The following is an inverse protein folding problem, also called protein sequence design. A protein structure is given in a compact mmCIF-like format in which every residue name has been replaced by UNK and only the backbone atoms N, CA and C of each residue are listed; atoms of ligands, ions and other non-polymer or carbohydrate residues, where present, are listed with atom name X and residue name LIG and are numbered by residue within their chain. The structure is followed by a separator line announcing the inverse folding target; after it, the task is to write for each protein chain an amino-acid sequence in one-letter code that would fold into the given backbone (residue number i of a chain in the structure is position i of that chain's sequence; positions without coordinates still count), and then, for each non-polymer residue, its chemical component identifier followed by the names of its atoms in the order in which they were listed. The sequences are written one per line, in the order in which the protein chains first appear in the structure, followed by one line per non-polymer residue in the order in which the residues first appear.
data_IF_865609291431
#
_entry.id   IF_865609291431
#
_cell.length_a   1.000
_cell.length_b   1.000
_cell.length_c   1.000
_cell.angle_alpha   90.00
_cell.angle_beta   90.00
_cell.angle_gamma   90.00
#
_symmetry.space_group_name_H-M   'P 1'
#
loop_
_entity.id
_entity.type
_entity.pdbx_description
1 polymer ?
2 polymer ?
3 non-polymer ?
4 non-polymer ?
5 water ?
#
# COMPACT_ATOMS: atom_id res chain seq x y z
N UNK A 1 -42.18 -6.76 2.27
CA UNK A 1 -41.31 -6.36 1.13
C UNK A 1 -41.74 -7.03 -0.17
N UNK A 2 -41.82 -6.22 -1.23
CA UNK A 2 -42.19 -6.71 -2.55
C UNK A 2 -40.97 -7.35 -3.20
N UNK A 3 -41.23 -8.30 -4.08
CA UNK A 3 -40.17 -9.02 -4.77
C UNK A 3 -40.10 -8.67 -6.24
N UNK A 4 -38.88 -8.66 -6.80
CA UNK A 4 -38.76 -8.35 -8.23
C UNK A 4 -39.22 -9.57 -9.04
N UNK A 5 -39.52 -9.38 -10.32
CA UNK A 5 -39.99 -10.49 -11.15
C UNK A 5 -38.95 -11.53 -11.54
N UNK A 6 -39.40 -12.79 -11.56
CA UNK A 6 -38.59 -13.93 -11.98
C UNK A 6 -37.24 -14.01 -11.29
N UNK A 7 -37.26 -13.79 -9.98
CA UNK A 7 -36.02 -13.82 -9.25
C UNK A 7 -35.56 -15.23 -8.93
N UNK A 8 -34.25 -15.37 -8.75
CA UNK A 8 -33.72 -16.64 -8.32
C UNK A 8 -33.53 -16.35 -6.84
N UNK A 9 -34.00 -17.27 -6.02
CA UNK A 9 -33.89 -17.11 -4.58
C UNK A 9 -32.66 -17.83 -4.03
N UNK A 10 -31.95 -17.17 -3.11
CA UNK A 10 -30.77 -17.73 -2.45
C UNK A 10 -30.98 -17.61 -0.94
N UNK A 11 -30.92 -18.76 -0.28
CA UNK A 11 -31.13 -18.92 1.17
C UNK A 11 -29.75 -18.97 1.82
N UNK A 12 -29.41 -17.99 2.67
CA UNK A 12 -28.07 -17.98 3.29
C UNK A 12 -28.01 -18.57 4.69
N UNK A 13 -29.08 -19.23 5.12
CA UNK A 13 -29.11 -19.85 6.43
C UNK A 13 -28.25 -21.11 6.47
N UNK A 14 -27.94 -21.60 7.67
CA UNK A 14 -27.13 -22.82 7.78
C UNK A 14 -27.90 -23.96 7.08
N UNK A 15 -27.17 -24.93 6.56
CA UNK A 15 -27.81 -26.03 5.84
C UNK A 15 -28.93 -26.74 6.58
N UNK A 16 -28.79 -26.98 7.89
CA UNK A 16 -29.87 -27.66 8.63
C UNK A 16 -31.20 -26.94 8.46
N UNK A 17 -31.16 -25.63 8.62
CA UNK A 17 -32.37 -24.82 8.48
C UNK A 17 -32.89 -24.91 7.06
N UNK A 18 -31.99 -24.79 6.09
CA UNK A 18 -32.38 -24.89 4.69
C UNK A 18 -33.08 -26.25 4.43
N UNK A 19 -32.49 -27.31 4.95
CA UNK A 19 -33.06 -28.64 4.75
C UNK A 19 -34.40 -28.86 5.46
N UNK A 20 -34.64 -28.10 6.52
CA UNK A 20 -35.89 -28.20 7.26
C UNK A 20 -37.05 -27.56 6.49
N UNK A 21 -36.71 -26.73 5.51
CA UNK A 21 -37.69 -26.06 4.70
C UNK A 21 -37.18 -24.73 4.16
N UNK A 22 -37.21 -24.58 2.83
CA UNK A 22 -36.77 -23.37 2.17
C UNK A 22 -37.80 -22.93 1.14
N UNK A 23 -37.66 -21.72 0.59
CA UNK A 23 -38.63 -21.30 -0.40
C UNK A 23 -38.49 -22.18 -1.65
N UNK A 24 -39.62 -22.46 -2.31
CA UNK A 24 -39.54 -23.31 -3.51
C UNK A 24 -38.52 -22.78 -4.51
N UNK A 25 -37.62 -23.65 -4.95
CA UNK A 25 -36.64 -23.25 -5.94
C UNK A 25 -35.42 -22.51 -5.39
N UNK A 26 -35.41 -22.23 -4.09
CA UNK A 26 -34.27 -21.50 -3.53
C UNK A 26 -33.00 -22.34 -3.45
N UNK A 27 -31.87 -21.72 -3.81
CA UNK A 27 -30.59 -22.42 -3.71
C UNK A 27 -30.02 -22.11 -2.34
N UNK A 28 -29.17 -22.99 -1.83
CA UNK A 28 -28.51 -22.76 -0.55
C UNK A 28 -27.13 -22.20 -0.85
N UNK A 29 -26.79 -21.09 -0.19
CA UNK A 29 -25.45 -20.51 -0.37
C UNK A 29 -25.05 -19.65 0.83
N UNK A 30 -23.90 -19.97 1.43
CA UNK A 30 -23.36 -19.16 2.55
C UNK A 30 -21.87 -18.92 2.24
N UNK A 31 -21.53 -17.68 1.88
CA UNK A 31 -20.15 -17.35 1.54
C UNK A 31 -19.36 -16.70 2.67
N UNK A 32 -19.66 -17.06 3.91
CA UNK A 32 -18.93 -16.49 5.06
C UNK A 32 -17.48 -16.97 5.14
N UNK A 33 -17.21 -18.16 4.62
CA UNK A 33 -15.88 -18.77 4.77
C UNK A 33 -14.63 -18.28 4.05
N UNK A 34 -14.70 -18.10 2.73
CA UNK A 34 -13.53 -17.64 1.97
C UNK A 34 -12.93 -16.31 2.39
N UNK A 35 -11.68 -16.34 2.84
CA UNK A 35 -10.94 -15.12 3.19
C UNK A 35 -10.15 -14.80 1.91
N UNK A 36 -10.29 -13.57 1.43
CA UNK A 36 -9.65 -13.17 0.19
C UNK A 36 -8.40 -12.31 0.30
N UNK A 37 -7.52 -12.46 -0.70
CA UNK A 37 -6.30 -11.65 -0.80
C UNK A 37 -6.43 -11.03 -2.19
N UNK A 38 -6.54 -9.71 -2.23
CA UNK A 38 -6.74 -9.01 -3.50
C UNK A 38 -5.76 -7.88 -3.65
N UNK A 39 -4.56 -8.20 -4.13
CA UNK A 39 -3.53 -7.20 -4.34
C UNK A 39 -3.21 -7.07 -5.83
N UNK A 40 -3.02 -8.21 -6.50
CA UNK A 40 -2.70 -8.23 -7.92
C UNK A 40 -3.94 -8.34 -8.82
N UNK A 41 -3.84 -7.82 -10.04
CA UNK A 41 -4.97 -7.93 -10.96
C UNK A 41 -5.37 -9.41 -11.13
N UNK A 42 -4.40 -10.32 -11.17
CA UNK A 42 -4.71 -11.75 -11.33
C UNK A 42 -5.61 -12.25 -10.20
N UNK A 43 -5.44 -11.68 -9.01
CA UNK A 43 -6.28 -12.09 -7.87
C UNK A 43 -7.71 -11.60 -8.02
N UNK A 44 -7.88 -10.39 -8.53
CA UNK A 44 -9.23 -9.87 -8.75
C UNK A 44 -9.88 -10.70 -9.86
N UNK A 45 -9.11 -11.03 -10.89
CA UNK A 45 -9.65 -11.82 -11.99
C UNK A 45 -10.01 -13.23 -11.52
N UNK A 46 -9.25 -13.74 -10.57
CA UNK A 46 -9.50 -15.07 -10.00
C UNK A 46 -10.86 -15.03 -9.27
N UNK A 47 -11.11 -13.95 -8.54
CA UNK A 47 -12.39 -13.81 -7.83
C UNK A 47 -13.53 -13.75 -8.82
N UNK A 48 -13.37 -12.95 -9.87
CA UNK A 48 -14.42 -12.84 -10.88
C UNK A 48 -14.68 -14.21 -11.52
N UNK A 49 -13.61 -14.97 -11.82
CA UNK A 49 -13.78 -16.29 -12.42
C UNK A 49 -14.49 -17.25 -11.48
N UNK A 50 -14.15 -17.17 -10.21
CA UNK A 50 -14.77 -18.02 -9.19
C UNK A 50 -16.25 -17.70 -9.08
N UNK A 51 -16.60 -16.42 -9.18
CA UNK A 51 -18.01 -16.03 -9.12
C UNK A 51 -18.72 -16.54 -10.37
N UNK A 52 -18.08 -16.46 -11.53
CA UNK A 52 -18.72 -16.98 -12.75
C UNK A 52 -19.08 -18.45 -12.57
N UNK A 53 -18.13 -19.22 -12.05
CA UNK A 53 -18.33 -20.65 -11.86
C UNK A 53 -19.48 -20.91 -10.90
N UNK A 54 -19.52 -20.12 -9.83
CA UNK A 54 -20.56 -20.24 -8.82
C UNK A 54 -21.92 -19.88 -9.40
N UNK A 55 -21.98 -18.77 -10.12
CA UNK A 55 -23.23 -18.32 -10.72
C UNK A 55 -23.77 -19.37 -11.69
N UNK A 56 -22.88 -19.95 -12.50
CA UNK A 56 -23.32 -20.95 -13.46
C UNK A 56 -23.77 -22.25 -12.80
N UNK A 57 -23.01 -22.70 -11.82
CA UNK A 57 -23.34 -23.93 -11.12
C UNK A 57 -24.66 -23.84 -10.37
N UNK A 58 -24.97 -22.67 -9.80
CA UNK A 58 -26.23 -22.48 -9.07
C UNK A 58 -27.37 -21.98 -9.95
N UNK A 59 -27.08 -21.77 -11.23
CA UNK A 59 -28.11 -21.28 -12.15
C UNK A 59 -28.59 -19.91 -11.76
N UNK A 60 -27.66 -19.06 -11.35
CA UNK A 60 -27.97 -17.70 -10.93
C UNK A 60 -28.04 -16.76 -12.12
N UNK A 61 -28.85 -15.73 -11.97
CA UNK A 61 -29.07 -14.71 -12.99
C UNK A 61 -29.87 -13.61 -12.31
N UNK A 62 -29.71 -12.37 -12.76
CA UNK A 62 -30.45 -11.26 -12.16
C UNK A 62 -31.94 -11.38 -12.46
N UNK A 63 -32.79 -11.01 -11.51
CA UNK A 63 -32.43 -10.50 -10.18
C UNK A 63 -32.34 -11.65 -9.19
N UNK A 64 -31.52 -11.48 -8.16
CA UNK A 64 -31.38 -12.51 -7.14
C UNK A 64 -31.88 -11.93 -5.82
N UNK A 65 -32.70 -12.70 -5.13
CA UNK A 65 -33.21 -12.26 -3.84
C UNK A 65 -32.60 -13.17 -2.79
N UNK A 66 -31.80 -12.62 -1.89
CA UNK A 66 -31.19 -13.44 -0.85
C UNK A 66 -31.96 -13.28 0.45
N UNK A 67 -32.20 -14.36 1.17
CA UNK A 67 -32.94 -14.23 2.42
C UNK A 67 -32.30 -15.00 3.57
N UNK A 68 -32.54 -14.53 4.79
CA UNK A 68 -32.02 -15.13 6.00
C UNK A 68 -32.94 -14.60 7.12
N UNK A 69 -32.75 -15.12 8.32
CA UNK A 69 -33.57 -14.71 9.44
C UNK A 69 -32.91 -13.48 10.05
N UNK A 70 -33.34 -12.32 9.58
CA UNK A 70 -32.77 -11.08 10.04
C UNK A 70 -31.62 -10.64 9.16
N UNK A 71 -31.10 -9.44 9.43
CA UNK A 71 -30.00 -8.90 8.64
C UNK A 71 -28.68 -9.42 9.19
N UNK A 72 -28.36 -10.66 8.82
CA UNK A 72 -27.17 -11.34 9.29
C UNK A 72 -25.90 -11.00 8.51
N UNK A 73 -24.75 -11.23 9.14
CA UNK A 73 -23.50 -10.95 8.47
C UNK A 73 -23.32 -12.00 7.36
N UNK A 74 -23.82 -13.21 7.57
CA UNK A 74 -23.67 -14.22 6.50
C UNK A 74 -24.54 -13.82 5.29
N UNK A 75 -25.73 -13.27 5.53
CA UNK A 75 -26.58 -12.81 4.43
C UNK A 75 -25.91 -11.67 3.65
N UNK A 76 -25.40 -10.67 4.35
CA UNK A 76 -24.80 -9.53 3.67
C UNK A 76 -23.46 -9.84 3.00
N UNK A 77 -22.63 -10.70 3.59
CA UNK A 77 -21.37 -10.99 2.90
C UNK A 77 -21.67 -11.80 1.65
N UNK A 78 -22.65 -12.70 1.74
CA UNK A 78 -23.00 -13.49 0.57
C UNK A 78 -23.62 -12.56 -0.50
N UNK A 79 -24.53 -11.66 -0.10
CA UNK A 79 -25.12 -10.74 -1.07
C UNK A 79 -24.05 -9.84 -1.66
N UNK A 80 -23.07 -9.49 -0.85
CA UNK A 80 -21.98 -8.64 -1.31
C UNK A 80 -21.22 -9.34 -2.45
N UNK A 81 -20.91 -10.61 -2.27
CA UNK A 81 -20.21 -11.32 -3.35
C UNK A 81 -21.06 -11.39 -4.61
N UNK A 82 -22.36 -11.73 -4.48
CA UNK A 82 -23.18 -11.84 -5.69
C UNK A 82 -23.30 -10.51 -6.41
N UNK A 83 -23.47 -9.42 -5.66
CA UNK A 83 -23.57 -8.10 -6.27
C UNK A 83 -22.24 -7.68 -6.87
N UNK A 84 -21.16 -8.06 -6.21
CA UNK A 84 -19.81 -7.75 -6.67
C UNK A 84 -19.52 -8.44 -8.02
N UNK A 85 -20.20 -9.56 -8.25
CA UNK A 85 -20.04 -10.28 -9.50
C UNK A 85 -20.93 -9.71 -10.57
N UNK A 86 -21.65 -8.63 -10.27
CA UNK A 86 -22.50 -7.99 -11.25
C UNK A 86 -23.98 -8.35 -11.28
N UNK A 87 -24.42 -9.19 -10.35
CA UNK A 87 -25.85 -9.54 -10.31
C UNK A 87 -26.63 -8.46 -9.59
N UNK A 88 -27.90 -8.30 -9.98
CA UNK A 88 -28.79 -7.34 -9.32
C UNK A 88 -29.29 -8.12 -8.10
N UNK A 89 -29.01 -7.62 -6.89
CA UNK A 89 -29.41 -8.34 -5.69
C UNK A 89 -30.30 -7.56 -4.76
N UNK A 90 -31.10 -8.29 -3.98
CA UNK A 90 -31.98 -7.69 -3.00
C UNK A 90 -31.94 -8.57 -1.75
N UNK A 91 -31.97 -7.93 -0.59
CA UNK A 91 -31.97 -8.64 0.69
C UNK A 91 -33.42 -8.76 1.18
N UNK A 92 -33.73 -9.88 1.82
CA UNK A 92 -35.07 -10.14 2.34
C UNK A 92 -34.84 -10.75 3.73
N UNK A 93 -35.09 -9.96 4.78
CA UNK A 93 -34.80 -10.39 6.15
C UNK A 93 -35.98 -10.83 7.00
N UNK A 94 -37.18 -10.62 6.50
CA UNK A 94 -38.37 -10.99 7.27
C UNK A 94 -39.55 -11.05 6.33
N UNK A 95 -40.43 -12.02 6.53
CA UNK A 95 -41.61 -12.13 5.69
C UNK A 95 -41.62 -13.32 4.74
N UNK A 96 -40.48 -13.97 4.61
CA UNK A 96 -40.34 -15.14 3.74
C UNK A 96 -40.67 -16.46 4.46
N UNK A 97 -40.66 -16.44 5.79
CA UNK A 97 -40.82 -17.63 6.61
C UNK A 97 -42.06 -18.47 6.35
N UNK A 98 -43.20 -17.84 6.03
CA UNK A 98 -44.41 -18.65 5.75
C UNK A 98 -44.25 -19.51 4.50
N UNK A 99 -43.31 -19.13 3.64
CA UNK A 99 -43.09 -19.81 2.37
C UNK A 99 -41.95 -20.80 2.34
N UNK A 100 -41.29 -21.02 3.48
CA UNK A 100 -40.16 -21.93 3.60
C UNK A 100 -40.69 -23.36 3.78
N UNK A 101 -41.34 -23.84 2.73
CA UNK A 101 -42.01 -25.14 2.74
C UNK A 101 -41.34 -26.29 2.00
N UNK A 102 -40.39 -25.96 1.14
CA UNK A 102 -39.74 -26.98 0.32
C UNK A 102 -38.55 -27.64 0.98
N UNK A 103 -38.52 -28.97 0.93
CA UNK A 103 -37.43 -29.73 1.52
C UNK A 103 -36.41 -30.18 0.47
N UNK A 104 -36.90 -30.54 -0.71
CA UNK A 104 -36.03 -31.00 -1.80
C UNK A 104 -35.13 -29.88 -2.28
N UNK A 105 -33.87 -30.20 -2.54
CA UNK A 105 -32.93 -29.20 -3.01
C UNK A 105 -32.92 -29.18 -4.53
N UNK A 106 -33.13 -28.00 -5.13
CA UNK A 106 -33.14 -27.93 -6.60
C UNK A 106 -31.81 -28.29 -7.22
N UNK A 107 -31.87 -28.78 -8.46
CA UNK A 107 -30.69 -29.15 -9.23
C UNK A 107 -30.77 -28.32 -10.50
N UNK A 108 -30.38 -27.05 -10.43
CA UNK A 108 -30.42 -26.16 -11.59
C UNK A 108 -29.51 -26.63 -12.71
N UNK A 109 -29.87 -26.27 -13.94
CA UNK A 109 -29.03 -26.60 -15.08
C UNK A 109 -28.11 -25.38 -15.15
N UNK A 110 -26.82 -25.63 -15.33
CA UNK A 110 -25.83 -24.55 -15.40
C UNK A 110 -26.23 -23.39 -16.29
N UNK A 111 -26.43 -22.20 -15.73
CA UNK A 111 -26.76 -21.06 -16.57
C UNK A 111 -25.43 -20.72 -17.25
N UNK A 112 -25.44 -19.77 -18.18
CA UNK A 112 -24.20 -19.41 -18.87
C UNK A 112 -23.78 -17.99 -18.56
N UNK A 113 -24.35 -17.47 -17.47
CA UNK A 113 -24.05 -16.13 -17.02
C UNK A 113 -22.56 -16.02 -16.73
N UNK A 114 -22.01 -14.83 -16.91
CA UNK A 114 -20.59 -14.62 -16.64
C UNK A 114 -20.49 -13.43 -15.71
N UNK A 115 -19.75 -13.60 -14.62
CA UNK A 115 -19.58 -12.51 -13.67
C UNK A 115 -18.75 -11.39 -14.28
N UNK A 116 -19.03 -10.17 -13.83
CA UNK A 116 -18.30 -8.97 -14.26
C UNK A 116 -18.12 -8.18 -12.97
N UNK A 117 -16.89 -8.09 -12.47
CA UNK A 117 -16.64 -7.40 -11.22
C UNK A 117 -17.08 -5.95 -11.13
N UNK A 118 -17.79 -5.65 -10.05
CA UNK A 118 -18.25 -4.30 -9.81
C UNK A 118 -17.17 -3.70 -8.91
N UNK A 119 -16.04 -3.28 -9.49
CA UNK A 119 -14.95 -2.73 -8.69
C UNK A 119 -15.39 -1.56 -7.82
N UNK A 120 -16.42 -0.86 -8.27
CA UNK A 120 -16.92 0.28 -7.51
C UNK A 120 -17.46 -0.08 -6.12
N UNK A 121 -17.85 -1.34 -5.95
CA UNK A 121 -18.37 -1.79 -4.66
C UNK A 121 -17.26 -2.14 -3.67
N UNK A 122 -16.07 -2.35 -4.22
CA UNK A 122 -14.95 -2.81 -3.44
C UNK A 122 -13.80 -1.86 -3.13
N UNK A 123 -13.11 -2.17 -2.04
CA UNK A 123 -11.87 -1.50 -1.69
C UNK A 123 -10.78 -2.60 -1.58
N UNK A 124 -9.68 -2.43 -2.29
CA UNK A 124 -8.57 -3.36 -2.17
C UNK A 124 -7.78 -2.73 -1.02
N UNK A 125 -6.74 -3.41 -0.53
CA UNK A 125 -5.92 -2.89 0.58
C UNK A 125 -5.32 -1.56 0.19
N UNK A 126 -4.81 -1.47 -1.03
CA UNK A 126 -4.23 -0.22 -1.48
C UNK A 126 -5.24 0.93 -1.50
N UNK A 127 -6.47 0.62 -1.90
CA UNK A 127 -7.50 1.65 -1.95
C UNK A 127 -7.91 2.02 -0.53
N UNK A 128 -7.97 1.03 0.36
CA UNK A 128 -8.36 1.31 1.74
C UNK A 128 -7.30 2.19 2.40
N UNK A 129 -6.03 1.89 2.13
CA UNK A 129 -4.89 2.63 2.69
C UNK A 129 -4.90 4.11 2.34
N UNK A 130 -5.50 4.44 1.21
CA UNK A 130 -5.56 5.83 0.74
C UNK A 130 -6.92 6.46 0.92
N UNK A 131 -7.84 5.75 1.54
CA UNK A 131 -9.19 6.28 1.72
C UNK A 131 -9.23 7.31 2.84
N UNK A 132 -9.89 8.45 2.59
CA UNK A 132 -9.99 9.52 3.59
C UNK A 132 -10.91 9.25 4.76
N UNK A 133 -11.85 8.31 4.58
CA UNK A 133 -12.79 8.00 5.65
C UNK A 133 -13.12 6.53 5.70
N UNK A 134 -12.38 5.82 6.53
CA UNK A 134 -12.54 4.40 6.72
C UNK A 134 -13.19 4.15 8.05
N UNK A 135 -14.31 3.47 8.03
CA UNK A 135 -15.00 3.11 9.25
C UNK A 135 -14.74 1.65 9.58
N UNK A 136 -14.21 1.42 10.78
CA UNK A 136 -13.93 0.09 11.31
C UNK A 136 -15.23 -0.27 12.04
N UNK A 137 -15.97 -1.26 11.53
CA UNK A 137 -17.24 -1.60 12.14
C UNK A 137 -17.19 -2.69 13.19
N UNK A 138 -15.98 -2.99 13.66
CA UNK A 138 -15.83 -4.00 14.70
C UNK A 138 -16.14 -3.38 16.06
N UNK A 139 -16.00 -4.17 17.11
CA UNK A 139 -16.29 -3.67 18.45
C UNK A 139 -15.16 -2.75 18.89
N UNK A 140 -15.41 -1.91 19.91
CA UNK A 140 -14.39 -0.99 20.42
C UNK A 140 -13.15 -1.75 20.88
N UNK A 141 -13.35 -2.93 21.46
CA UNK A 141 -12.23 -3.75 21.94
C UNK A 141 -11.35 -4.23 20.79
N UNK A 142 -11.96 -4.54 19.65
CA UNK A 142 -11.22 -4.99 18.49
C UNK A 142 -10.49 -3.77 17.92
N UNK A 143 -11.21 -2.67 17.87
CA UNK A 143 -10.67 -1.40 17.36
C UNK A 143 -9.43 -0.97 18.13
N UNK A 144 -9.46 -1.16 19.44
CA UNK A 144 -8.35 -0.78 20.31
C UNK A 144 -7.23 -1.80 20.31
N UNK A 145 -7.46 -2.93 19.65
CA UNK A 145 -6.46 -3.98 19.57
C UNK A 145 -6.36 -4.84 20.82
N UNK A 146 -7.36 -4.75 21.69
CA UNK A 146 -7.35 -5.55 22.92
C UNK A 146 -7.59 -7.03 22.63
N UNK A 147 -8.30 -7.30 21.54
CA UNK A 147 -8.59 -8.68 21.16
C UNK A 147 -8.44 -8.83 19.65
N UNK A 148 -8.32 -10.08 19.20
CA UNK A 148 -8.20 -10.34 17.78
C UNK A 148 -8.45 -11.82 17.55
N UNK A 149 -8.95 -12.19 16.37
CA UNK A 149 -9.20 -13.61 16.11
C UNK A 149 -7.87 -14.37 16.05
N UNK A 150 -7.87 -15.66 16.45
CA UNK A 150 -6.67 -16.50 16.45
C UNK A 150 -5.96 -16.69 15.11
N UNK A 151 -6.68 -16.47 14.02
CA UNK A 151 -6.07 -16.61 12.70
C UNK A 151 -5.18 -15.40 12.37
N UNK A 152 -5.24 -14.36 13.21
CA UNK A 152 -4.43 -13.15 12.98
C UNK A 152 -3.25 -13.02 13.95
N UNK A 153 -2.20 -12.27 13.58
CA UNK A 153 -1.00 -12.06 14.42
C UNK A 153 -1.16 -11.29 15.72
N UNK A 154 -2.01 -10.26 15.71
CA UNK A 154 -2.19 -9.43 16.90
C UNK A 154 -3.41 -8.53 16.77
N UNK A 155 -3.66 -7.74 17.81
CA UNK A 155 -4.78 -6.82 17.79
C UNK A 155 -4.39 -5.52 17.13
N UNK A 156 -5.34 -4.88 16.46
CA UNK A 156 -5.00 -3.63 15.80
C UNK A 156 -6.07 -3.15 14.87
N UNK A 157 -5.84 -1.96 14.33
CA UNK A 157 -6.75 -1.31 13.39
C UNK A 157 -5.92 -0.61 12.34
N UNK A 158 -6.56 -0.24 11.25
CA UNK A 158 -5.89 0.47 10.18
C UNK A 158 -5.69 1.88 10.75
N UNK A 159 -4.46 2.42 10.69
CA UNK A 159 -4.20 3.76 11.21
C UNK A 159 -5.12 4.81 10.61
N UNK A 160 -5.66 5.69 11.45
CA UNK A 160 -6.53 6.75 10.96
C UNK A 160 -8.00 6.41 10.84
N UNK A 161 -8.34 5.14 11.00
CA UNK A 161 -9.75 4.74 10.88
C UNK A 161 -10.57 5.18 12.10
N UNK A 162 -11.89 5.24 11.92
CA UNK A 162 -12.77 5.62 13.00
C UNK A 162 -13.67 4.45 13.33
N UNK A 163 -13.96 4.24 14.61
CA UNK A 163 -14.78 3.12 15.03
C UNK A 163 -16.29 3.45 14.92
N UNK A 164 -17.02 2.60 14.21
CA UNK A 164 -18.46 2.74 14.04
C UNK A 164 -18.99 1.31 14.15
N UNK A 165 -19.10 0.79 15.39
CA UNK A 165 -19.58 -0.56 15.68
C UNK A 165 -20.82 -0.94 14.90
N UNK A 166 -20.83 -2.18 14.39
CA UNK A 166 -21.92 -2.73 13.60
C UNK A 166 -23.30 -2.38 14.13
N UNK A 167 -23.47 -2.54 15.44
CA UNK A 167 -24.73 -2.27 16.13
C UNK A 167 -25.40 -0.96 15.70
N UNK A 168 -24.61 0.09 15.57
CA UNK A 168 -25.13 1.39 15.17
C UNK A 168 -25.91 1.36 13.86
N UNK A 169 -25.47 0.51 12.93
CA UNK A 169 -26.11 0.42 11.63
C UNK A 169 -27.48 -0.24 11.66
N UNK A 170 -27.81 -0.85 12.80
CA UNK A 170 -29.10 -1.52 12.93
C UNK A 170 -30.22 -0.54 13.31
N UNK A 171 -29.84 0.70 13.54
CA UNK A 171 -30.79 1.75 13.86
C UNK A 171 -30.59 2.84 12.82
N UNK A 172 -31.03 2.58 11.58
CA UNK A 172 -30.94 3.49 10.43
C UNK A 172 -31.52 4.89 10.57
N UNK A 173 -32.62 5.02 11.30
CA UNK A 173 -33.22 6.34 11.48
C UNK A 173 -32.23 7.25 12.23
N UNK A 174 -31.82 8.33 11.57
CA UNK A 174 -30.89 9.26 12.18
C UNK A 174 -29.44 8.79 12.24
N UNK A 175 -29.14 7.67 11.56
CA UNK A 175 -27.77 7.13 11.56
C UNK A 175 -26.75 8.07 10.94
N UNK A 176 -27.03 8.56 9.73
CA UNK A 176 -26.11 9.45 9.05
C UNK A 176 -25.81 10.67 9.91
N UNK A 177 -26.82 11.09 10.67
CA UNK A 177 -26.67 12.24 11.54
C UNK A 177 -25.72 11.88 12.68
N UNK A 178 -25.95 10.76 13.33
CA UNK A 178 -25.08 10.34 14.42
C UNK A 178 -23.66 10.06 13.93
N UNK A 179 -23.53 9.68 12.67
CA UNK A 179 -22.21 9.38 12.12
C UNK A 179 -21.60 10.61 11.46
N UNK A 180 -22.40 11.64 11.25
CA UNK A 180 -21.89 12.84 10.62
C UNK A 180 -21.61 12.66 9.14
N UNK A 181 -22.40 11.81 8.49
CA UNK A 181 -22.24 11.57 7.07
C UNK A 181 -23.44 12.18 6.35
N UNK A 182 -23.44 12.11 5.02
CA UNK A 182 -24.54 12.62 4.24
C UNK A 182 -24.58 11.93 2.90
N UNK A 183 -25.76 11.88 2.27
CA UNK A 183 -25.87 11.23 0.96
C UNK A 183 -24.76 11.65 0.01
N UNK A 184 -24.28 10.70 -0.79
CA UNK A 184 -23.25 10.98 -1.76
C UNK A 184 -21.83 10.91 -1.24
N UNK A 185 -21.66 10.89 0.07
CA UNK A 185 -20.33 10.82 0.68
C UNK A 185 -19.64 9.47 0.53
N UNK A 186 -18.36 9.51 0.18
CA UNK A 186 -17.55 8.30 0.02
C UNK A 186 -17.14 7.79 1.39
N UNK A 187 -17.51 6.57 1.69
CA UNK A 187 -17.17 5.98 2.99
C UNK A 187 -16.69 4.57 2.75
N UNK A 188 -15.59 4.20 3.39
CA UNK A 188 -15.08 2.86 3.25
C UNK A 188 -15.41 2.16 4.56
N UNK A 189 -15.66 0.86 4.50
CA UNK A 189 -15.96 0.12 5.70
C UNK A 189 -15.16 -1.17 5.72
N UNK A 190 -14.73 -1.59 6.89
CA UNK A 190 -13.97 -2.83 6.99
C UNK A 190 -14.13 -3.47 8.36
N UNK A 191 -13.68 -4.73 8.46
CA UNK A 191 -13.71 -5.45 9.73
C UNK A 191 -12.68 -6.56 9.66
N UNK A 192 -13.01 -7.82 10.01
CA UNK A 192 -12.01 -8.89 9.96
C UNK A 192 -11.91 -9.49 8.57
N UNK A 193 -13.03 -9.91 7.98
CA UNK A 193 -12.96 -10.46 6.66
C UNK A 193 -14.10 -9.96 5.79
N UNK A 194 -14.56 -8.75 6.11
CA UNK A 194 -15.59 -8.09 5.31
C UNK A 194 -17.05 -8.47 5.49
N UNK A 195 -17.37 -9.23 6.54
CA UNK A 195 -18.75 -9.68 6.78
C UNK A 195 -19.62 -8.60 7.43
N UNK A 196 -19.23 -8.14 8.62
CA UNK A 196 -19.99 -7.10 9.26
C UNK A 196 -19.97 -5.82 8.45
N UNK A 197 -18.86 -5.60 7.73
CA UNK A 197 -18.77 -4.39 6.92
C UNK A 197 -19.68 -4.49 5.72
N UNK A 198 -19.99 -5.72 5.28
CA UNK A 198 -20.91 -5.91 4.17
C UNK A 198 -22.29 -5.45 4.65
N UNK A 199 -22.55 -5.64 5.94
CA UNK A 199 -23.84 -5.22 6.50
C UNK A 199 -23.89 -3.69 6.48
N UNK A 200 -22.82 -3.06 6.94
CA UNK A 200 -22.76 -1.59 6.96
C UNK A 200 -22.82 -1.05 5.55
N UNK A 201 -22.22 -1.80 4.62
CA UNK A 201 -22.18 -1.44 3.20
C UNK A 201 -23.62 -1.29 2.69
N UNK A 202 -24.43 -2.33 2.87
CA UNK A 202 -25.81 -2.27 2.41
C UNK A 202 -26.69 -1.24 3.12
N UNK A 203 -26.49 -1.08 4.42
CA UNK A 203 -27.26 -0.10 5.17
C UNK A 203 -26.93 1.30 4.67
N UNK A 204 -25.64 1.61 4.61
CA UNK A 204 -25.21 2.93 4.17
C UNK A 204 -25.70 3.22 2.75
N UNK A 205 -25.58 2.25 1.85
CA UNK A 205 -26.02 2.44 0.48
C UNK A 205 -27.50 2.75 0.42
N UNK A 206 -28.29 2.10 1.28
CA UNK A 206 -29.72 2.35 1.28
C UNK A 206 -30.02 3.77 1.78
N UNK A 207 -29.07 4.37 2.50
CA UNK A 207 -29.27 5.73 3.00
C UNK A 207 -28.65 6.75 2.05
N UNK A 208 -28.16 6.26 0.91
CA UNK A 208 -27.58 7.15 -0.08
C UNK A 208 -26.09 7.43 0.00
N UNK A 209 -25.42 6.80 0.96
CA UNK A 209 -23.97 6.98 1.13
C UNK A 209 -23.21 6.06 0.17
N UNK A 210 -22.15 6.58 -0.45
CA UNK A 210 -21.36 5.77 -1.36
C UNK A 210 -20.35 4.93 -0.59
N UNK A 211 -20.87 3.91 0.06
CA UNK A 211 -20.03 3.00 0.84
C UNK A 211 -19.34 1.94 -0.05
N UNK A 212 -18.09 1.64 0.27
CA UNK A 212 -17.31 0.64 -0.49
C UNK A 212 -16.74 -0.28 0.59
N UNK A 213 -16.74 -1.58 0.31
CA UNK A 213 -16.34 -2.59 1.28
C UNK A 213 -14.92 -3.12 1.08
N UNK A 214 -14.10 -3.02 2.12
CA UNK A 214 -12.72 -3.51 2.08
C UNK A 214 -12.85 -4.98 2.44
N UNK A 215 -13.10 -5.78 1.40
CA UNK A 215 -13.30 -7.21 1.57
C UNK A 215 -12.13 -7.94 2.24
N UNK A 216 -10.89 -7.60 1.88
CA UNK A 216 -9.75 -8.25 2.52
C UNK A 216 -9.75 -7.99 4.00
N UNK A 217 -10.13 -6.77 4.34
CA UNK A 217 -10.23 -6.32 5.73
C UNK A 217 -8.98 -6.54 6.56
N UNK A 218 -9.14 -6.53 7.88
CA UNK A 218 -8.00 -6.68 8.80
C UNK A 218 -7.17 -7.97 8.64
N UNK A 219 -7.82 -9.08 8.28
CA UNK A 219 -7.05 -10.30 8.08
C UNK A 219 -6.01 -10.07 6.98
N UNK A 220 -6.45 -9.58 5.83
CA UNK A 220 -5.50 -9.35 4.75
C UNK A 220 -4.47 -8.30 5.13
N UNK A 221 -4.95 -7.21 5.74
CA UNK A 221 -4.07 -6.10 6.13
C UNK A 221 -2.89 -6.61 6.97
N UNK A 222 -3.17 -7.49 7.92
CA UNK A 222 -2.10 -8.02 8.77
C UNK A 222 -1.23 -9.03 8.01
N UNK A 223 -1.83 -9.87 7.18
CA UNK A 223 -1.02 -10.84 6.43
C UNK A 223 0.00 -10.11 5.56
N UNK A 224 -0.39 -8.95 5.04
CA UNK A 224 0.48 -8.15 4.17
C UNK A 224 1.57 -7.39 4.94
N UNK A 225 1.44 -7.31 6.26
CA UNK A 225 2.43 -6.61 7.05
C UNK A 225 2.34 -5.09 7.03
N UNK A 226 1.16 -4.59 6.68
CA UNK A 226 0.93 -3.15 6.62
C UNK A 226 0.85 -2.57 8.03
N UNK A 227 1.15 -1.27 8.18
CA UNK A 227 1.13 -0.57 9.47
C UNK A 227 -0.19 -0.64 10.22
N UNK A 228 -0.12 -0.84 11.54
CA UNK A 228 -1.34 -0.89 12.34
C UNK A 228 -1.18 -0.19 13.68
N UNK A 229 -2.30 0.20 14.26
CA UNK A 229 -2.31 0.85 15.57
C UNK A 229 -3.10 -0.05 16.51
N UNK A 230 -2.76 -0.03 17.80
CA UNK A 230 -1.69 0.77 18.41
C UNK A 230 -0.30 0.18 18.15
N UNK B 2 41.91 4.59 -3.12
CA UNK B 2 41.85 3.30 -3.87
C UNK B 2 41.27 3.50 -5.27
N UNK B 3 41.71 4.55 -5.96
CA UNK B 3 41.21 4.85 -7.30
C UNK B 3 41.37 3.68 -8.24
N UNK B 4 40.25 3.03 -8.61
CA UNK B 4 40.25 1.88 -9.52
C UNK B 4 40.80 2.21 -10.90
N UNK B 5 41.13 1.17 -11.66
CA UNK B 5 41.66 1.32 -13.00
C UNK B 5 40.58 1.78 -13.97
N UNK B 6 40.83 2.88 -14.67
CA UNK B 6 39.87 3.43 -15.63
C UNK B 6 38.62 3.88 -14.90
N UNK B 7 38.80 4.58 -13.78
CA UNK B 7 37.68 5.07 -13.02
C UNK B 7 37.18 6.40 -13.58
N UNK B 8 35.86 6.56 -13.59
CA UNK B 8 35.23 7.79 -14.08
C UNK B 8 34.93 8.64 -12.85
N UNK B 9 35.44 9.86 -12.83
CA UNK B 9 35.23 10.73 -11.69
C UNK B 9 34.01 11.63 -11.84
N UNK B 10 33.33 11.86 -10.70
CA UNK B 10 32.15 12.70 -10.66
C UNK B 10 32.24 13.60 -9.43
N UNK B 11 32.29 14.91 -9.69
CA UNK B 11 32.37 15.94 -8.67
C UNK B 11 30.92 16.37 -8.36
N UNK B 12 30.47 16.16 -7.13
CA UNK B 12 29.11 16.52 -6.75
C UNK B 12 29.03 17.85 -6.03
N UNK B 13 30.09 18.65 -6.12
CA UNK B 13 30.09 19.96 -5.47
C UNK B 13 29.39 20.96 -6.38
N UNK B 14 29.07 22.15 -5.85
CA UNK B 14 28.40 23.19 -6.64
C UNK B 14 29.26 23.60 -7.84
N UNK B 15 28.63 24.16 -8.86
CA UNK B 15 29.37 24.57 -10.05
C UNK B 15 30.54 25.52 -9.76
N UNK B 16 30.34 26.53 -8.88
CA UNK B 16 31.43 27.47 -8.56
C UNK B 16 32.70 26.78 -8.06
N UNK B 17 32.52 25.73 -7.28
CA UNK B 17 33.65 24.99 -6.74
C UNK B 17 34.26 24.17 -7.87
N UNK B 18 33.40 23.57 -8.68
CA UNK B 18 33.84 22.76 -9.81
C UNK B 18 34.67 23.62 -10.77
N UNK B 19 34.18 24.83 -11.03
CA UNK B 19 34.86 25.76 -11.94
C UNK B 19 36.18 26.26 -11.37
N UNK B 20 36.22 26.43 -10.04
CA UNK B 20 37.40 26.93 -9.34
C UNK B 20 38.53 25.90 -9.34
N UNK B 21 38.17 24.64 -9.57
CA UNK B 21 39.17 23.59 -9.59
C UNK B 21 38.60 22.24 -9.21
N UNK B 22 38.61 21.33 -10.18
CA UNK B 22 38.12 19.97 -9.97
C UNK B 22 39.20 19.00 -10.40
N UNK B 23 39.01 17.72 -10.12
CA UNK B 23 39.99 16.73 -10.53
C UNK B 23 39.94 16.55 -12.03
N UNK B 24 41.12 16.42 -12.66
CA UNK B 24 41.28 16.23 -14.11
C UNK B 24 40.34 15.19 -14.69
N UNK B 25 39.50 15.62 -15.63
CA UNK B 25 38.56 14.72 -16.26
C UNK B 25 37.27 14.43 -15.51
N UNK B 26 37.10 15.05 -14.34
CA UNK B 26 35.91 14.82 -13.53
C UNK B 26 34.68 15.55 -14.09
N UNK B 27 33.54 14.88 -14.09
CA UNK B 27 32.31 15.49 -14.57
C UNK B 27 31.58 16.11 -13.38
N UNK B 28 30.73 17.10 -13.64
CA UNK B 28 29.98 17.73 -12.56
C UNK B 28 28.54 17.20 -12.59
N UNK B 29 28.03 16.79 -11.41
CA UNK B 29 26.67 16.26 -11.33
C UNK B 29 26.13 16.29 -9.90
N UNK B 30 24.90 16.77 -9.77
CA UNK B 30 24.22 16.88 -8.49
C UNK B 30 22.74 16.58 -8.69
N UNK B 31 22.33 15.36 -8.34
CA UNK B 31 20.94 14.96 -8.51
C UNK B 31 20.11 15.25 -7.26
N UNK B 32 20.20 16.49 -6.80
CA UNK B 32 19.48 16.92 -5.61
C UNK B 32 17.95 16.89 -5.62
N UNK B 33 17.36 17.93 -6.22
CA UNK B 33 15.91 18.12 -6.28
C UNK B 33 14.97 17.02 -6.76
N UNK B 34 15.28 16.38 -7.90
CA UNK B 34 14.40 15.32 -8.45
C UNK B 34 13.51 14.56 -7.46
N UNK B 35 12.23 14.92 -7.43
CA UNK B 35 11.24 14.27 -6.56
C UNK B 35 10.53 13.22 -7.40
N UNK B 36 10.59 11.96 -6.96
CA UNK B 36 9.99 10.90 -7.73
C UNK B 36 8.71 10.27 -7.21
N UNK B 37 7.90 9.82 -8.16
CA UNK B 37 6.66 9.13 -7.88
C UNK B 37 6.88 7.76 -8.52
N UNK B 38 7.06 6.74 -7.70
CA UNK B 38 7.32 5.41 -8.21
C UNK B 38 6.30 4.41 -7.68
N UNK B 39 5.11 4.44 -8.24
CA UNK B 39 4.06 3.52 -7.83
C UNK B 39 3.66 2.61 -9.00
N UNK B 40 3.84 3.10 -10.21
CA UNK B 40 3.48 2.32 -11.39
C UNK B 40 4.69 1.89 -12.22
N UNK B 41 4.50 0.77 -12.93
CA UNK B 41 5.54 0.20 -13.77
C UNK B 41 6.09 1.25 -14.73
N UNK B 42 5.19 2.02 -15.35
CA UNK B 42 5.57 3.06 -16.29
C UNK B 42 6.52 4.08 -15.65
N UNK B 43 6.37 4.29 -14.34
CA UNK B 43 7.22 5.25 -13.63
C UNK B 43 8.59 4.66 -13.35
N UNK B 44 8.63 3.37 -13.03
CA UNK B 44 9.91 2.73 -12.75
C UNK B 44 10.62 2.60 -14.09
N UNK B 45 9.87 2.36 -15.15
CA UNK B 45 10.46 2.24 -16.47
C UNK B 45 11.05 3.57 -16.87
N UNK B 46 10.28 4.63 -16.68
CA UNK B 46 10.72 5.98 -17.01
C UNK B 46 12.01 6.29 -16.26
N UNK B 47 12.06 5.95 -14.97
CA UNK B 47 13.26 6.23 -14.19
C UNK B 47 14.43 5.46 -14.78
N UNK B 48 14.25 4.16 -15.04
CA UNK B 48 15.33 3.36 -15.60
C UNK B 48 15.80 3.89 -16.95
N UNK B 49 14.86 4.32 -17.78
CA UNK B 49 15.21 4.86 -19.08
C UNK B 49 15.95 6.19 -18.93
N UNK B 50 15.55 6.95 -17.92
CA UNK B 50 16.20 8.22 -17.69
C UNK B 50 17.64 8.05 -17.21
N UNK B 51 17.89 6.97 -16.50
CA UNK B 51 19.25 6.71 -16.00
C UNK B 51 20.11 6.29 -17.17
N UNK B 52 19.56 5.45 -18.05
CA UNK B 52 20.29 5.01 -19.23
C UNK B 52 20.77 6.22 -20.02
N UNK B 53 19.88 7.18 -20.22
CA UNK B 53 20.23 8.39 -20.96
C UNK B 53 21.33 9.16 -20.24
N UNK B 54 21.18 9.29 -18.92
CA UNK B 54 22.16 10.00 -18.12
C UNK B 54 23.56 9.40 -18.21
N UNK B 55 23.66 8.09 -18.03
CA UNK B 55 24.94 7.43 -18.08
C UNK B 55 25.64 7.59 -19.43
N UNK B 56 24.92 7.34 -20.51
CA UNK B 56 25.48 7.44 -21.85
C UNK B 56 25.99 8.84 -22.16
N UNK B 57 25.22 9.85 -21.79
CA UNK B 57 25.60 11.23 -22.08
C UNK B 57 26.84 11.71 -21.33
N UNK B 58 26.93 11.40 -20.04
CA UNK B 58 28.08 11.80 -19.24
C UNK B 58 29.24 10.84 -19.47
N UNK B 59 29.06 9.93 -20.43
CA UNK B 59 30.10 8.96 -20.72
C UNK B 59 30.49 8.20 -19.47
N UNK B 60 29.49 7.69 -18.76
CA UNK B 60 29.74 6.94 -17.53
C UNK B 60 29.77 5.45 -17.76
N UNK B 61 30.52 4.75 -16.91
CA UNK B 61 30.67 3.30 -16.95
C UNK B 61 31.39 2.88 -15.68
N UNK B 62 31.12 1.66 -15.22
CA UNK B 62 31.76 1.16 -14.02
C UNK B 62 33.26 1.03 -14.28
N UNK B 63 34.09 1.37 -13.29
CA UNK B 63 33.74 1.86 -11.96
C UNK B 63 33.69 3.40 -11.91
N UNK B 64 32.73 3.93 -11.16
CA UNK B 64 32.59 5.37 -11.02
C UNK B 64 32.95 5.80 -9.60
N UNK B 65 33.74 6.85 -9.49
CA UNK B 65 34.12 7.37 -8.19
C UNK B 65 33.62 8.80 -8.04
N UNK B 66 32.75 9.01 -7.07
CA UNK B 66 32.17 10.33 -6.81
C UNK B 66 32.86 10.99 -5.61
N UNK B 67 33.15 12.27 -5.72
CA UNK B 67 33.80 12.97 -4.61
C UNK B 67 33.12 14.29 -4.26
N UNK B 68 33.32 14.71 -3.01
CA UNK B 68 32.74 15.94 -2.49
C UNK B 68 33.55 16.28 -1.25
N UNK B 69 33.17 17.35 -0.54
CA UNK B 69 33.88 17.71 0.67
C UNK B 69 33.11 17.19 1.87
N UNK B 70 33.41 15.96 2.26
CA UNK B 70 32.71 15.34 3.38
C UNK B 70 31.59 14.50 2.82
N UNK B 71 31.02 13.65 3.67
CA UNK B 71 29.91 12.79 3.26
C UNK B 71 28.65 13.64 3.21
N UNK B 72 28.46 14.31 2.07
CA UNK B 72 27.31 15.19 1.89
C UNK B 72 26.07 14.49 1.34
N UNK B 73 24.93 15.10 1.59
CA UNK B 73 23.67 14.57 1.11
C UNK B 73 23.69 14.54 -0.41
N UNK B 74 24.21 15.60 -1.03
CA UNK B 74 24.25 15.66 -2.49
C UNK B 74 25.15 14.55 -3.06
N UNK B 75 26.29 14.32 -2.42
CA UNK B 75 27.20 13.28 -2.87
C UNK B 75 26.52 11.92 -2.84
N UNK B 76 25.85 11.62 -1.73
CA UNK B 76 25.17 10.33 -1.56
C UNK B 76 23.90 10.16 -2.39
N UNK B 77 23.03 11.16 -2.45
CA UNK B 77 21.82 10.93 -3.26
C UNK B 77 22.27 10.76 -4.71
N UNK B 78 23.32 11.46 -5.11
CA UNK B 78 23.82 11.36 -6.48
C UNK B 78 24.44 9.97 -6.73
N UNK B 79 25.26 9.51 -5.79
CA UNK B 79 25.85 8.20 -5.94
C UNK B 79 24.75 7.15 -5.92
N UNK B 80 23.70 7.41 -5.14
CA UNK B 80 22.59 6.48 -5.05
C UNK B 80 21.91 6.26 -6.40
N UNK B 81 21.71 7.33 -7.16
CA UNK B 81 21.05 7.19 -8.47
C UNK B 81 21.92 6.39 -9.45
N UNK B 82 23.21 6.71 -9.50
CA UNK B 82 24.12 5.99 -10.40
C UNK B 82 24.13 4.51 -10.04
N UNK B 83 24.27 4.23 -8.74
CA UNK B 83 24.27 2.85 -8.30
C UNK B 83 22.95 2.17 -8.56
N UNK B 84 21.86 2.92 -8.41
CA UNK B 84 20.53 2.38 -8.63
C UNK B 84 20.38 1.91 -10.07
N UNK B 85 21.09 2.58 -10.97
CA UNK B 85 21.04 2.23 -12.38
C UNK B 85 21.91 1.04 -12.75
N UNK B 86 22.66 0.54 -11.77
CA UNK B 86 23.51 -0.62 -12.01
C UNK B 86 25.00 -0.36 -12.07
N UNK B 87 25.42 0.91 -12.01
CA UNK B 87 26.84 1.24 -12.04
C UNK B 87 27.54 0.90 -10.72
N UNK B 88 28.82 0.54 -10.80
CA UNK B 88 29.58 0.24 -9.59
C UNK B 88 30.15 1.59 -9.15
N UNK B 89 29.75 2.04 -7.97
CA UNK B 89 30.16 3.34 -7.46
C UNK B 89 30.96 3.28 -6.17
N UNK B 90 31.65 4.38 -5.86
CA UNK B 90 32.47 4.49 -4.67
C UNK B 90 32.52 5.96 -4.23
N UNK B 91 32.50 6.20 -2.93
CA UNK B 91 32.53 7.56 -2.40
C UNK B 91 33.94 7.96 -1.95
N UNK B 92 34.34 9.19 -2.24
CA UNK B 92 35.65 9.72 -1.86
C UNK B 92 35.38 11.07 -1.21
N UNK B 93 35.35 11.09 0.12
CA UNK B 93 35.05 12.29 0.88
C UNK B 93 36.22 13.16 1.34
N UNK B 94 37.45 12.72 1.08
CA UNK B 94 38.63 13.48 1.45
C UNK B 94 39.87 12.84 0.85
N UNK B 95 40.84 13.67 0.49
CA UNK B 95 42.06 13.15 -0.09
C UNK B 95 42.19 13.49 -1.55
N UNK B 96 41.09 13.98 -2.14
CA UNK B 96 41.06 14.36 -3.54
C UNK B 96 41.48 15.82 -3.71
N UNK B 97 41.17 16.64 -2.71
CA UNK B 97 41.48 18.07 -2.75
C UNK B 97 42.80 18.45 -3.43
N UNK B 98 43.91 17.82 -3.04
CA UNK B 98 45.19 18.17 -3.67
C UNK B 98 45.21 18.02 -5.20
N UNK B 99 44.24 17.30 -5.75
CA UNK B 99 44.17 17.08 -7.19
C UNK B 99 43.18 18.00 -7.92
N UNK B 100 42.35 18.71 -7.16
CA UNK B 100 41.34 19.61 -7.72
C UNK B 100 41.95 20.86 -8.33
N UNK B 101 42.66 20.70 -9.44
CA UNK B 101 43.33 21.81 -10.10
C UNK B 101 42.91 22.08 -11.54
N UNK B 102 42.02 21.25 -12.08
CA UNK B 102 41.56 21.49 -13.44
C UNK B 102 40.37 22.44 -13.42
N UNK B 103 40.39 23.43 -14.29
CA UNK B 103 39.30 24.40 -14.35
C UNK B 103 38.45 24.24 -15.60
N UNK B 104 39.01 23.65 -16.64
CA UNK B 104 38.30 23.43 -17.89
C UNK B 104 37.34 22.25 -17.74
N UNK B 105 36.18 22.33 -18.40
CA UNK B 105 35.20 21.26 -18.30
C UNK B 105 35.28 20.26 -19.44
N UNK B 106 35.20 18.97 -19.13
CA UNK B 106 35.27 17.89 -20.12
C UNK B 106 34.18 18.00 -21.20
N UNK B 107 34.03 16.91 -21.94
CA UNK B 107 33.04 16.78 -23.00
C UNK B 107 33.04 15.29 -23.34
N UNK B 108 32.64 14.46 -22.37
CA UNK B 108 32.57 13.00 -22.48
C UNK B 108 32.05 12.49 -23.82
N UNK B 109 32.65 11.41 -24.32
CA UNK B 109 32.19 10.83 -25.56
C UNK B 109 31.15 9.81 -25.14
N UNK B 110 29.90 10.04 -25.52
CA UNK B 110 28.80 9.15 -25.16
C UNK B 110 29.19 7.68 -25.11
N UNK B 111 28.57 6.94 -24.19
CA UNK B 111 28.81 5.51 -24.04
C UNK B 111 27.53 4.81 -24.43
N UNK B 112 27.54 3.48 -24.46
CA UNK B 112 26.35 2.73 -24.84
C UNK B 112 25.76 1.94 -23.68
N UNK B 113 26.41 2.04 -22.52
CA UNK B 113 25.94 1.34 -21.32
C UNK B 113 24.45 1.56 -21.10
N UNK B 114 23.75 0.53 -20.65
CA UNK B 114 22.31 0.60 -20.41
C UNK B 114 21.99 0.38 -18.93
N UNK B 115 21.11 1.22 -18.39
CA UNK B 115 20.76 1.12 -16.99
C UNK B 115 19.80 -0.05 -16.70
N UNK B 116 19.96 -0.60 -15.50
CA UNK B 116 19.14 -1.72 -15.05
C UNK B 116 18.87 -1.44 -13.57
N UNK B 117 17.61 -1.19 -13.22
CA UNK B 117 17.28 -0.88 -11.83
C UNK B 117 17.65 -2.00 -10.87
N UNK B 118 18.37 -1.61 -9.82
CA UNK B 118 18.77 -2.55 -8.79
C UNK B 118 17.67 -2.39 -7.74
N UNK B 119 16.56 -3.07 -7.94
CA UNK B 119 15.43 -2.98 -7.02
C UNK B 119 15.78 -3.24 -5.58
N UNK B 120 16.81 -4.06 -5.34
CA UNK B 120 17.21 -4.37 -3.96
C UNK B 120 17.80 -3.18 -3.21
N UNK B 121 17.98 -2.05 -3.90
CA UNK B 121 18.53 -0.82 -3.31
C UNK B 121 17.40 0.12 -2.94
N UNK B 122 16.24 -0.14 -3.52
CA UNK B 122 15.09 0.73 -3.40
C UNK B 122 13.85 0.22 -2.67
N UNK B 123 13.05 1.18 -2.20
CA UNK B 123 11.77 0.88 -1.58
C UNK B 123 10.77 1.80 -2.26
N UNK B 124 9.73 1.21 -2.83
CA UNK B 124 8.65 1.99 -3.42
C UNK B 124 7.76 2.22 -2.22
N UNK B 125 6.72 3.03 -2.38
CA UNK B 125 5.82 3.28 -1.26
C UNK B 125 5.21 1.98 -0.75
N UNK B 126 4.88 1.09 -1.68
CA UNK B 126 4.28 -0.19 -1.35
C UNK B 126 5.22 -1.09 -0.52
N UNK B 127 6.49 -1.12 -0.90
CA UNK B 127 7.48 -1.93 -0.20
C UNK B 127 7.78 -1.27 1.17
N UNK B 128 7.83 0.05 1.21
CA UNK B 128 8.08 0.71 2.49
C UNK B 128 6.95 0.44 3.49
N UNK B 129 5.72 0.43 3.00
CA UNK B 129 4.55 0.20 3.83
C UNK B 129 4.57 -1.19 4.46
N UNK B 130 5.28 -2.12 3.84
CA UNK B 130 5.33 -3.49 4.33
C UNK B 130 6.66 -3.86 4.98
N UNK B 131 7.61 -2.93 4.98
CA UNK B 131 8.90 -3.22 5.55
C UNK B 131 8.79 -3.31 7.07
N UNK B 132 9.42 -4.33 7.66
CA UNK B 132 9.40 -4.56 9.11
C UNK B 132 10.24 -3.63 9.98
N UNK B 133 11.16 -2.88 9.38
CA UNK B 133 11.96 -1.95 10.15
C UNK B 133 12.39 -0.74 9.34
N UNK B 134 11.57 0.32 9.40
CA UNK B 134 11.86 1.57 8.70
C UNK B 134 12.44 2.60 9.66
N UNK B 135 13.54 3.22 9.26
CA UNK B 135 14.17 4.26 10.06
C UNK B 135 13.87 5.60 9.40
N UNK B 136 13.29 6.51 10.18
CA UNK B 136 12.94 7.86 9.74
C UNK B 136 14.18 8.65 10.13
N UNK B 137 14.91 9.18 9.16
CA UNK B 137 16.15 9.92 9.44
C UNK B 137 15.96 11.44 9.60
N UNK B 138 14.71 11.87 9.71
CA UNK B 138 14.44 13.29 9.88
C UNK B 138 14.64 13.66 11.35
N UNK B 139 14.42 14.92 11.69
CA UNK B 139 14.59 15.36 13.07
C UNK B 139 13.45 14.85 13.92
N UNK B 140 13.64 14.80 15.24
CA UNK B 140 12.58 14.33 16.13
C UNK B 140 11.28 15.12 15.95
N UNK B 141 11.43 16.42 15.73
CA UNK B 141 10.29 17.31 15.55
C UNK B 141 9.50 16.88 14.30
N UNK B 142 10.21 16.47 13.26
CA UNK B 142 9.54 16.03 12.03
C UNK B 142 8.91 14.67 12.28
N UNK B 143 9.70 13.76 12.86
CA UNK B 143 9.22 12.39 13.16
C UNK B 143 7.95 12.41 14.01
N UNK B 144 7.89 13.34 14.96
CA UNK B 144 6.75 13.47 15.86
C UNK B 144 5.56 14.21 15.27
N UNK B 145 5.75 14.69 14.04
CA UNK B 145 4.68 15.41 13.36
C UNK B 145 4.39 16.79 13.93
N UNK B 146 5.36 17.37 14.61
CA UNK B 146 5.19 18.69 15.21
C UNK B 146 5.41 19.79 14.17
N UNK B 147 6.10 19.47 13.09
CA UNK B 147 6.34 20.43 12.01
C UNK B 147 6.26 19.70 10.67
N UNK B 148 6.16 20.46 9.59
CA UNK B 148 6.11 19.86 8.25
C UNK B 148 6.53 20.89 7.23
N UNK B 149 7.15 20.45 6.11
CA UNK B 149 7.58 21.38 5.06
C UNK B 149 6.33 21.94 4.36
N UNK B 150 6.41 23.15 3.78
CA UNK B 150 5.27 23.78 3.12
C UNK B 150 4.67 23.07 1.91
N UNK B 151 5.44 22.15 1.32
CA UNK B 151 4.99 21.38 0.17
C UNK B 151 4.18 20.15 0.58
N UNK B 152 4.11 19.90 1.89
CA UNK B 152 3.34 18.78 2.46
C UNK B 152 2.13 19.27 3.27
N UNK B 153 1.04 18.49 3.30
CA UNK B 153 -0.18 18.88 4.04
C UNK B 153 -0.15 18.99 5.54
N UNK B 154 0.61 18.13 6.21
CA UNK B 154 0.63 18.12 7.68
C UNK B 154 1.85 17.37 8.18
N UNK B 155 2.09 17.45 9.50
CA UNK B 155 3.23 16.75 10.08
C UNK B 155 2.88 15.29 10.26
N UNK B 156 3.88 14.41 10.17
CA UNK B 156 3.59 13.00 10.34
C UNK B 156 4.76 12.13 9.99
N UNK B 157 4.61 10.83 10.27
CA UNK B 157 5.62 9.81 9.98
C UNK B 157 4.88 8.58 9.49
N UNK B 158 5.60 7.65 8.89
CA UNK B 158 5.00 6.40 8.43
C UNK B 158 4.75 5.63 9.74
N UNK B 159 3.52 5.17 9.97
CA UNK B 159 3.21 4.45 11.21
C UNK B 159 4.12 3.26 11.44
N UNK B 160 4.65 3.15 12.66
CA UNK B 160 5.52 2.03 13.02
C UNK B 160 7.00 2.25 12.78
N UNK B 161 7.35 3.35 12.13
CA UNK B 161 8.75 3.64 11.86
C UNK B 161 9.46 4.08 13.14
N UNK B 162 10.79 3.97 13.14
CA UNK B 162 11.63 4.37 14.29
C UNK B 162 12.47 5.58 13.88
N UNK B 163 12.66 6.52 14.81
CA UNK B 163 13.42 7.74 14.52
C UNK B 163 14.93 7.58 14.69
N UNK B 164 15.67 7.92 13.64
CA UNK B 164 17.13 7.87 13.66
C UNK B 164 17.67 9.09 12.90
N UNK B 165 17.73 10.25 13.57
CA UNK B 165 18.22 11.48 12.95
C UNK B 165 19.51 11.26 12.15
N UNK B 166 19.54 11.82 10.94
CA UNK B 166 20.68 11.68 10.03
C UNK B 166 22.03 11.88 10.73
N UNK B 167 22.07 12.84 11.66
CA UNK B 167 23.31 13.14 12.38
C UNK B 167 24.05 11.88 12.83
N UNK B 168 23.31 10.92 13.37
CA UNK B 168 23.86 9.66 13.86
C UNK B 168 24.73 8.87 12.89
N UNK B 169 24.38 8.91 11.62
CA UNK B 169 25.12 8.17 10.60
C UNK B 169 26.46 8.80 10.23
N UNK B 170 26.75 9.95 10.82
CA UNK B 170 28.00 10.65 10.56
C UNK B 170 29.09 10.16 11.52
N UNK B 171 28.69 9.30 12.45
CA UNK B 171 29.58 8.69 13.44
C UNK B 171 29.37 7.17 13.38
N UNK B 172 30.05 6.48 12.47
CA UNK B 172 29.93 5.04 12.29
C UNK B 172 30.45 4.14 13.42
N UNK B 173 31.42 4.63 14.19
CA UNK B 173 31.97 3.83 15.27
C UNK B 173 30.88 3.46 16.27
N UNK B 174 30.63 2.16 16.41
CA UNK B 174 29.62 1.69 17.34
C UNK B 174 28.21 2.11 16.97
N UNK B 175 28.02 2.51 15.72
CA UNK B 175 26.69 2.94 15.27
C UNK B 175 25.67 1.82 15.28
N UNK B 176 26.07 0.63 14.84
CA UNK B 176 25.15 -0.51 14.80
C UNK B 176 24.62 -0.81 16.19
N UNK B 177 25.49 -0.75 17.19
CA UNK B 177 25.11 -1.02 18.56
C UNK B 177 24.12 0.02 19.04
N UNK B 178 24.33 1.28 18.68
CA UNK B 178 23.43 2.34 19.10
C UNK B 178 22.05 2.19 18.48
N UNK B 179 22.00 1.87 17.20
CA UNK B 179 20.72 1.71 16.50
C UNK B 179 20.07 0.37 16.82
N UNK B 180 20.82 -0.52 17.46
CA UNK B 180 20.28 -1.82 17.81
C UNK B 180 20.22 -2.71 16.57
N UNK B 181 21.14 -2.48 15.65
CA UNK B 181 21.19 -3.24 14.42
C UNK B 181 22.38 -4.18 14.38
N UNK B 182 22.38 -5.12 13.43
CA UNK B 182 23.47 -6.06 13.26
C UNK B 182 23.67 -6.34 11.78
N UNK B 183 24.88 -6.72 11.37
CA UNK B 183 25.13 -6.99 9.95
C UNK B 183 24.11 -7.94 9.33
N UNK B 184 23.81 -7.71 8.06
CA UNK B 184 22.87 -8.55 7.32
C UNK B 184 21.40 -8.26 7.56
N UNK B 185 21.11 -7.44 8.56
CA UNK B 185 19.72 -7.11 8.89
C UNK B 185 19.07 -6.19 7.84
N UNK B 186 17.79 -6.44 7.55
CA UNK B 186 17.03 -5.63 6.59
C UNK B 186 16.54 -4.35 7.25
N UNK B 187 16.92 -3.21 6.68
CA UNK B 187 16.51 -1.92 7.23
C UNK B 187 16.10 -0.97 6.11
N UNK B 188 15.00 -0.25 6.30
CA UNK B 188 14.58 0.71 5.29
C UNK B 188 14.88 2.10 5.84
N UNK B 189 15.16 3.06 4.97
CA UNK B 189 15.41 4.43 5.41
C UNK B 189 14.61 5.44 4.60
N UNK B 190 14.13 6.50 5.26
CA UNK B 190 13.39 7.52 4.53
C UNK B 190 13.45 8.85 5.23
N UNK B 191 13.11 9.91 4.49
CA UNK B 191 13.08 11.24 5.09
C UNK B 191 11.96 12.00 4.38
N UNK B 192 12.25 13.18 3.85
CA UNK B 192 11.22 13.93 3.14
C UNK B 192 11.16 13.65 1.64
N UNK B 193 12.30 13.70 0.96
CA UNK B 193 12.31 13.45 -0.49
C UNK B 193 13.49 12.61 -0.92
N UNK B 194 14.04 11.84 0.00
CA UNK B 194 15.20 11.04 -0.32
C UNK B 194 16.32 12.00 -0.67
N UNK B 195 16.29 13.19 -0.09
CA UNK B 195 17.34 14.18 -0.34
C UNK B 195 18.58 13.77 0.44
N UNK B 196 18.36 13.21 1.62
CA UNK B 196 19.47 12.80 2.45
C UNK B 196 19.48 11.32 2.77
N UNK B 197 18.32 10.67 2.64
CA UNK B 197 18.21 9.24 2.96
C UNK B 197 19.36 8.38 2.43
N UNK B 198 19.91 8.78 1.29
CA UNK B 198 21.02 8.07 0.69
C UNK B 198 22.23 8.02 1.61
N UNK B 199 22.41 9.04 2.46
CA UNK B 199 23.55 9.07 3.39
C UNK B 199 23.43 7.87 4.35
N UNK B 200 22.27 7.70 4.95
CA UNK B 200 22.07 6.58 5.87
C UNK B 200 22.23 5.26 5.12
N UNK B 201 21.74 5.23 3.88
CA UNK B 201 21.83 4.03 3.05
C UNK B 201 23.29 3.57 2.88
N UNK B 202 24.16 4.47 2.46
CA UNK B 202 25.56 4.10 2.25
C UNK B 202 26.31 3.79 3.54
N UNK B 203 26.03 4.51 4.62
CA UNK B 203 26.72 4.24 5.87
C UNK B 203 26.34 2.84 6.37
N UNK B 204 25.04 2.55 6.38
CA UNK B 204 24.58 1.24 6.83
C UNK B 204 25.13 0.10 5.97
N UNK B 205 25.09 0.26 4.65
CA UNK B 205 25.61 -0.79 3.77
C UNK B 205 27.10 -1.02 3.98
N UNK B 206 27.82 0.04 4.31
CA UNK B 206 29.25 -0.12 4.51
C UNK B 206 29.46 -1.01 5.73
N UNK B 207 28.51 -0.94 6.65
CA UNK B 207 28.58 -1.72 7.88
C UNK B 207 27.97 -3.12 7.78
N UNK B 208 27.54 -3.49 6.58
CA UNK B 208 26.98 -4.82 6.40
C UNK B 208 25.48 -4.92 6.54
N UNK B 209 24.82 -3.79 6.77
CA UNK B 209 23.36 -3.78 6.90
C UNK B 209 22.71 -3.74 5.51
N UNK B 210 21.65 -4.52 5.33
CA UNK B 210 20.95 -4.54 4.05
C UNK B 210 19.94 -3.41 4.01
N UNK B 211 20.45 -2.20 3.81
CA UNK B 211 19.58 -1.02 3.78
C UNK B 211 18.97 -0.79 2.40
N UNK B 212 17.74 -0.29 2.39
CA UNK B 212 17.04 0.02 1.16
C UNK B 212 16.49 1.43 1.35
N UNK B 213 16.60 2.24 0.31
CA UNK B 213 16.19 3.65 0.38
C UNK B 213 14.80 3.94 -0.17
N UNK B 214 13.91 4.48 0.67
CA UNK B 214 12.58 4.85 0.19
C UNK B 214 12.73 6.27 -0.42
N UNK B 215 13.05 6.34 -1.70
CA UNK B 215 13.22 7.64 -2.37
C UNK B 215 12.00 8.55 -2.30
N UNK B 216 10.81 7.99 -2.53
CA UNK B 216 9.60 8.78 -2.48
C UNK B 216 9.48 9.50 -1.16
N UNK B 217 9.79 8.77 -0.09
CA UNK B 217 9.78 9.35 1.24
C UNK B 217 8.47 10.00 1.65
N UNK B 218 8.47 10.77 2.74
CA UNK B 218 7.24 11.38 3.23
C UNK B 218 6.48 12.23 2.21
N UNK B 219 7.20 12.91 1.34
CA UNK B 219 6.51 13.73 0.35
C UNK B 219 5.59 12.85 -0.49
N UNK B 220 6.11 11.75 -1.00
CA UNK B 220 5.25 10.87 -1.82
C UNK B 220 4.18 10.22 -0.96
N UNK B 221 4.57 9.73 0.22
CA UNK B 221 3.64 9.09 1.13
C UNK B 221 2.40 9.97 1.37
N UNK B 222 2.64 11.25 1.63
CA UNK B 222 1.53 12.15 1.87
C UNK B 222 0.75 12.47 0.60
N UNK B 223 1.46 12.57 -0.53
CA UNK B 223 0.77 12.88 -1.78
C UNK B 223 -0.14 11.70 -2.11
N UNK B 224 0.28 10.51 -1.72
CA UNK B 224 -0.55 9.31 -1.97
C UNK B 224 -1.75 9.19 -1.01
N UNK B 225 -1.76 9.98 0.06
CA UNK B 225 -2.84 9.94 1.01
C UNK B 225 -2.74 8.74 1.94
N UNK B 226 -1.53 8.22 2.11
CA UNK B 226 -1.33 7.04 2.95
C UNK B 226 -1.42 7.41 4.43
N UNK B 227 -1.79 6.45 5.29
CA UNK B 227 -1.93 6.70 6.73
C UNK B 227 -0.65 7.19 7.42
N UNK B 228 -0.80 8.16 8.34
CA UNK B 228 0.36 8.67 9.05
C UNK B 228 0.05 8.86 10.55
N UNK B 229 1.10 8.95 11.35
CA UNK B 229 0.94 9.22 12.78
C UNK B 229 1.71 10.50 13.03
N UNK B 230 1.30 11.29 14.03
CA UNK B 230 0.15 11.00 14.91
C UNK B 230 -1.21 11.38 14.29
X LIG C 1 -7.69 -13.28 10.84
X LIG D 1 -16.11 -10.03 10.33
X LIG D 1 -15.96 -11.33 11.08
X LIG D 1 -15.28 -8.99 11.02
X LIG D 1 -15.65 -10.21 8.92
X LIG D 1 -17.55 -9.61 10.35
X LIG E 1 -4.83 6.28 14.96
X LIG E 1 -3.83 5.83 15.98
X LIG E 1 -5.88 7.14 15.61
X LIG E 1 -4.11 7.07 13.90
X LIG E 1 -5.49 5.09 14.33
X LIG F 1 -23.73 -26.33 0.68
X LIG F 1 -23.99 -26.73 2.10
X LIG F 1 -22.67 -25.26 0.63
X LIG F 1 -23.25 -27.53 -0.10
X LIG F 1 -24.99 -25.82 0.06
X LIG G 1 -16.26 -17.28 -4.22
X LIG G 1 -16.96 -16.31 -3.30
X LIG G 1 -16.59 -18.69 -3.80
X LIG G 1 -16.71 -17.06 -5.62
X LIG G 1 -14.78 -17.07 -4.11
X LIG H 1 0.37 0.68 -0.50
X LIG H 1 1.11 -0.63 -0.62
X LIG H 1 0.82 1.37 0.76
X LIG H 1 0.70 1.55 -1.67
X LIG H 1 -1.10 0.42 -0.45
X LIG I 1 6.78 17.82 0.84
X LIG J 1 15.33 15.15 3.01
X LIG J 1 16.77 14.83 3.34
X LIG J 1 15.18 16.62 2.80
X LIG J 1 14.94 14.43 1.76
X LIG J 1 14.46 14.71 4.15
X LIG K 1 3.44 4.59 15.67
X LIG K 1 4.35 3.93 16.65
X LIG K 1 4.26 5.26 14.60
X LIG K 1 2.55 3.56 15.04
X LIG K 1 2.59 5.61 16.36
#
# INVERSE_FOLDING_TARGET
MNLPEDAVLVDTRPRPAYEAGHLPGARHLDLSAPKLRLREEAELKALEGGLTELFQTLGLRSPVVLYDEGLTSRLCRTAFFLGLGGLEVQLWTEGWEPYATEKEEPKPERTEVVAKLRRDWLLTADEAARHPLLLDVRSPEEFQGKVHPPCCPRGGRIPGSKNAPLELFLSPEGLLERLGLQPGQEVGVYCHSGARSAVAFFVLRSLGVRARNYLGSMHEWLQEGLPTEP
MNLPEDAVLVDTRPRPAYEAGHLPGARHLDLSAPKLRLREEAELKALEGGLTELFQTLGLRSPVVLYDEGLTSRLCRTAFFLGLGGLEVQLWTEGWEPYATEKEEPKPERTEVVAKLRRDWLLTADEAARHPLLLDVRSPEEFQGKVHPPCCPRGGRIPGSKNAPLELFLSPEGLLERLGLQPGQEVGVYCHSGARSAVAFFVLRSLGVRARNYLGSMHEWLQEGLPTEP
ZN ZN
SO4 S O1 O2 O3 O4
SO4 S O1 O2 O3 O4
SO4 S O1 O2 O3 O4
SO4 S O1 O2 O3 O4
SO4 S O1 O2 O3 O4
ZN ZN
SO4 S O1 O2 O3 O4
SO4 S O1 O2 O3 O4
#
